data_IF_693939413970
#
_entry.id   IF_693939413970
#
_cell.length_a   1.000
_cell.length_b   1.000
_cell.length_c   1.000
_cell.angle_alpha   90.00
_cell.angle_beta   90.00
_cell.angle_gamma   90.00
#
_symmetry.space_group_name_H-M   'P 1'
#
loop_
_entity.id
_entity.type
_entity.pdbx_description
1 polymer ?
#
# COMPACT_ATOMS: atom_id res chain seq x y z
N UNK A 1 -20.82 18.75 -0.80
CA UNK A 1 -19.55 19.35 -0.51
C UNK A 1 -18.90 17.90 -0.79
N UNK A 2 -18.20 17.87 -1.82
CA UNK A 2 -17.51 16.23 -2.60
C UNK A 2 -16.25 16.11 -0.99
N UNK A 3 -16.48 14.83 -0.58
CA UNK A 3 -15.62 13.99 0.38
C UNK A 3 -14.24 14.22 -1.10
N UNK A 4 -13.47 14.67 -1.20
CA UNK A 4 -12.20 14.63 -1.65
C UNK A 4 -11.11 14.49 -0.51
N UNK A 5 -10.94 13.42 -0.23
CA UNK A 5 -10.10 13.30 0.88
C UNK A 5 -9.10 12.31 -0.22
N UNK A 6 -7.95 12.98 -0.60
CA UNK A 6 -6.46 12.00 -0.62
C UNK A 6 -6.35 11.17 0.55
N UNK A 7 -6.40 10.34 0.12
CA UNK A 7 -5.68 8.92 1.33
C UNK A 7 -4.77 8.39 1.11
N UNK A 8 -3.49 8.34 2.35
CA UNK A 8 -2.57 7.59 2.11
C UNK A 8 -2.61 6.21 2.98
N UNK A 9 -2.20 5.21 2.83
CA UNK A 9 -2.57 4.19 3.61
C UNK A 9 -0.91 3.45 4.23
N UNK A 10 -0.55 3.50 5.12
CA UNK A 10 0.92 2.96 5.67
C UNK A 10 1.20 1.34 5.96
N UNK A 11 2.30 0.70 5.75
CA UNK A 11 2.41 -0.65 6.11
C UNK A 11 3.77 -0.89 6.89
N UNK A 12 3.68 -1.32 8.05
CA UNK A 12 5.00 -1.77 8.51
C UNK A 12 5.11 -3.36 8.61
N UNK A 13 6.71 -3.48 8.27
CA UNK A 13 7.13 -4.76 8.94
C UNK A 13 8.22 -5.05 9.29
N UNK A 14 8.15 -5.68 10.94
CA UNK A 14 9.02 -5.93 11.66
C UNK A 14 9.93 -7.09 11.20
N UNK A 15 11.02 -7.31 11.88
CA UNK A 15 12.22 -8.41 11.49
C UNK A 15 11.51 -9.54 11.83
N UNK A 16 10.82 -9.86 12.91
CA UNK A 16 10.65 -10.98 13.71
C UNK A 16 9.54 -11.58 12.89
N UNK A 17 8.87 -10.82 11.85
CA UNK A 17 8.21 -11.33 10.39
C UNK A 17 8.68 -11.93 9.44
N UNK A 18 10.28 -12.02 9.44
CA UNK A 18 11.12 -13.23 8.57
C UNK A 18 11.67 -14.40 9.74
N UNK A 19 11.60 -14.52 10.77
CA UNK A 19 11.71 -15.40 11.53
C UNK A 19 11.49 -16.88 10.72
N UNK A 20 10.27 -16.59 10.69
CA UNK A 20 9.93 -18.10 10.16
C UNK A 20 9.31 -18.03 8.61
N UNK A 21 9.76 -19.13 8.16
CA UNK A 21 9.25 -19.06 6.39
C UNK A 21 7.68 -19.96 6.92
N UNK A 22 6.11 -19.10 6.97
CA UNK A 22 5.09 -19.52 7.31
C UNK A 22 4.05 -18.97 6.85
N UNK A 23 2.85 -19.51 7.12
CA UNK A 23 1.55 -19.03 7.03
C UNK A 23 1.50 -17.52 7.67
N UNK A 24 2.49 -17.61 8.26
CA UNK A 24 2.43 -15.94 8.78
C UNK A 24 3.48 -14.55 8.09
N UNK A 25 4.17 -15.60 7.44
CA UNK A 25 4.88 -14.90 6.31
C UNK A 25 4.67 -14.45 5.20
N UNK A 26 3.64 -15.76 4.97
CA UNK A 26 2.84 -15.52 3.51
C UNK A 26 1.77 -14.59 3.29
N UNK A 27 1.15 -14.30 4.84
CA UNK A 27 0.23 -13.46 4.94
C UNK A 27 0.32 -11.51 4.85
N UNK A 28 1.67 -12.12 5.70
CA UNK A 28 2.31 -10.66 5.13
C UNK A 28 2.81 -10.49 3.84
N UNK A 29 3.41 -11.06 3.04
CA UNK A 29 3.55 -10.61 1.84
C UNK A 29 2.33 -10.45 0.94
N UNK A 30 0.84 -11.13 1.04
CA UNK A 30 0.10 -10.98 0.33
C UNK A 30 -1.02 -9.52 1.13
N UNK A 31 -0.29 -9.28 1.86
CA UNK A 31 -0.75 -7.86 3.11
C UNK A 31 -0.06 -6.85 1.78
N UNK A 32 1.02 -7.06 1.35
CA UNK A 32 1.76 -6.07 0.84
C UNK A 32 1.32 -6.15 -0.95
N UNK A 33 1.03 -7.38 -1.22
CA UNK A 33 0.73 -7.04 -2.25
C UNK A 33 -0.54 -6.55 -3.03
N UNK A 34 -1.70 -6.31 -1.50
CA UNK A 34 -3.06 -5.68 -1.48
C UNK A 34 -2.47 -4.19 -2.18
N UNK A 35 -1.37 -3.71 -2.30
CA UNK A 35 -1.73 -2.39 -3.53
C UNK A 35 -1.62 -2.25 -4.82
N UNK A 36 -2.13 -3.77 -5.28
CA UNK A 36 -2.51 -3.97 -6.47
C UNK A 36 -4.33 -4.17 -6.38
N UNK A 37 -4.60 -4.33 -5.26
CA UNK A 37 -6.19 -4.78 -5.43
C UNK A 37 -7.23 -3.89 -6.06
N UNK A 38 -7.89 -4.36 -6.75
CA UNK A 38 -8.81 -3.28 -7.68
C UNK A 38 -7.96 -2.52 -8.70
N UNK A 39 -6.47 -2.64 -9.22
CA UNK A 39 -5.23 -2.08 -9.29
C UNK A 39 -5.17 -1.09 -9.38
N UNK A 40 -5.09 -0.77 -7.44
CA UNK A 40 -4.50 0.41 -6.87
C UNK A 40 -5.67 1.34 -6.64
N UNK A 41 -7.04 1.30 -6.87
CA UNK A 41 -7.88 2.23 -6.95
C UNK A 41 -9.09 2.22 -5.88
N UNK A 42 -8.24 1.65 -4.64
CA UNK A 42 -8.81 1.73 -3.62
C UNK A 42 -7.92 2.36 -2.51
N UNK A 43 -9.04 3.41 -1.99
CA UNK A 43 -8.65 4.33 -0.52
C UNK A 43 -7.21 3.85 0.28
N UNK A 44 -7.67 2.63 0.85
CA UNK A 44 -7.24 1.90 1.61
C UNK A 44 -5.54 0.57 1.27
N UNK A 45 -5.22 0.91 -0.18
CA UNK A 45 -4.50 -0.14 -0.89
C UNK A 45 -3.32 0.45 -0.16
N UNK A 46 -2.38 -0.14 0.33
CA UNK A 46 -0.68 0.21 0.91
C UNK A 46 -0.15 1.34 -0.20
N UNK A 47 -0.05 2.49 0.02
CA UNK A 47 0.60 3.41 -0.76
C UNK A 47 2.34 3.13 -0.23
N UNK A 48 2.14 3.44 0.91
CA UNK A 48 3.91 3.29 1.01
C UNK A 48 4.37 1.94 2.50
N UNK A 49 5.23 1.55 2.53
CA UNK A 49 5.49 0.17 2.82
C UNK A 49 7.17 0.47 3.55
N UNK A 50 7.16 0.27 4.82
CA UNK A 50 8.08 0.20 5.48
C UNK A 50 8.71 -0.97 6.13
N UNK A 51 9.76 -1.43 6.32
CA UNK A 51 10.37 -2.40 6.16
C UNK A 51 11.50 -2.19 6.95
N UNK A 52 11.87 -3.12 7.48
CA UNK A 52 12.69 -3.09 8.91
C UNK A 52 13.92 -3.46 8.62
N UNK A 53 14.94 -2.78 8.10
CA UNK A 53 16.57 -2.22 7.74
C UNK A 53 17.20 -4.48 7.71
N UNK A 54 17.15 -4.99 8.60
CA UNK A 54 17.78 -6.15 9.20
C UNK A 54 17.37 -7.02 8.17
N UNK A 55 15.92 -7.04 7.40
CA UNK A 55 14.92 -8.31 6.99
C UNK A 55 14.93 -7.63 5.58
N UNK A 56 15.44 -6.11 5.04
CA UNK A 56 14.71 -5.86 3.54
C UNK A 56 15.12 -6.23 2.58
N UNK A 57 16.39 -6.99 2.11
CA UNK A 57 16.84 -7.32 1.28
C UNK A 57 15.76 -8.86 0.65
N UNK A 58 15.68 -9.65 1.55
CA UNK A 58 15.36 -10.73 2.16
C UNK A 58 13.40 -10.84 1.55
N UNK A 59 13.18 -10.02 2.72
CA UNK A 59 11.21 -9.62 2.48
C UNK A 59 10.95 -9.33 1.00
N UNK A 60 11.76 -7.97 0.28
CA UNK A 60 11.92 -7.53 -1.16
C UNK A 60 11.83 -8.50 -2.40
N UNK A 61 13.16 -9.47 -1.66
CA UNK A 61 13.15 -10.38 -3.27
C UNK A 61 12.03 -11.32 -2.93
N UNK A 62 11.39 -11.55 -2.18
CA UNK A 62 10.04 -12.56 -1.54
C UNK A 62 8.34 -11.60 -2.57
N UNK A 63 8.78 -10.79 -1.92
CA UNK A 63 7.41 -9.14 -2.47
C UNK A 63 7.71 -8.68 -3.54
N UNK A 64 8.83 -9.15 -4.31
CA UNK A 64 8.75 -8.50 -5.58
C UNK A 64 8.67 -9.88 -6.49
N UNK A 65 8.61 -10.87 -6.04
CA UNK A 65 8.45 -11.98 -6.59
C UNK A 65 6.79 -12.30 -6.67
N UNK A 66 6.25 -11.81 -5.91
CA UNK A 66 4.49 -12.17 -5.56
C UNK A 66 3.81 -10.88 -6.50
N UNK A 67 4.61 -10.18 -6.35
CA UNK A 67 3.96 -8.94 -7.27
C UNK A 67 4.11 -9.13 -8.77
N UNK A 68 4.91 -9.98 -8.94
CA UNK A 68 5.02 -10.23 -10.46
C UNK A 68 4.52 -11.38 -10.76
N UNK A 69 3.84 -11.97 -9.76
CA UNK A 69 3.02 -13.15 -10.09
C UNK A 69 1.38 -12.64 -10.18
N UNK A 70 1.58 -11.27 -9.96
CA UNK A 70 -0.24 -10.37 -9.92
C UNK A 70 -0.89 -10.99 -11.44
N UNK A 71 -1.23 -11.19 -11.58
CA UNK A 71 -2.25 -11.55 -13.36
C UNK A 71 -2.99 -10.10 -14.09
N UNK A 72 -2.43 -9.46 -14.58
CA UNK A 72 -3.16 -8.61 -15.51
C UNK A 72 -3.80 -8.76 -16.86
N UNK A 73 -5.03 -8.47 -17.16
CA UNK A 73 -6.07 -9.46 -18.33
C UNK A 73 -7.23 -8.64 -18.18
N UNK A 74 -8.14 -9.58 -19.15
CA UNK A 74 -9.65 -9.09 -19.23
C UNK A 74 -10.00 -9.26 -17.79
N UNK A 75 -10.93 -8.78 -17.41
CA UNK A 75 -11.63 -8.55 -15.54
C UNK A 75 -12.46 -10.18 -15.63
N UNK A 76 -13.01 -10.87 -17.45
CA UNK A 76 -13.95 -11.32 -17.36
C UNK A 76 -13.59 -12.91 -17.22
N UNK A 77 -12.07 -12.90 -17.37
CA UNK A 77 -11.24 -14.10 -17.21
C UNK A 77 -11.15 -14.56 -15.27
N UNK A 78 -11.22 -15.92 -15.35
CA UNK A 78 -11.10 -16.18 -13.64
C UNK A 78 -9.93 -16.33 -13.09
N UNK A 79 -8.68 -16.25 -13.82
CA UNK A 79 -7.21 -16.43 -13.46
C UNK A 79 -6.70 -14.89 -13.60
N UNK A 80 -7.72 -14.12 -14.14
CA UNK A 80 -7.56 -12.31 -14.13
C UNK A 80 -7.69 -11.33 -12.85
N UNK A 81 -5.88 -11.24 -12.06
CA UNK A 81 -6.42 -10.49 -10.32
C UNK A 81 -6.46 -9.16 -10.55
N UNK A 82 -6.38 -8.57 -11.63
CA UNK A 82 -6.53 -7.10 -11.88
C UNK A 82 -6.63 -6.29 -13.35
N UNK A 83 -7.60 -5.63 -13.41
CA UNK A 83 -7.96 -5.04 -14.97
C UNK A 83 -7.43 -3.97 -15.42
N UNK A 84 -8.00 -2.59 -15.92
CA UNK A 84 -7.30 -2.18 -16.48
C UNK A 84 -7.73 -0.82 -15.49
N UNK A 85 -6.95 0.19 -15.42
CA UNK A 85 -7.60 1.79 -14.79
C UNK A 85 -8.73 2.30 -14.97
N UNK A 86 -9.69 2.80 -13.98
CA UNK A 86 -10.87 3.30 -14.46
C UNK A 86 -11.05 4.39 -15.89
N UNK A 87 -10.03 5.47 -15.87
CA UNK A 87 -10.16 5.84 -16.79
C UNK A 87 -8.57 6.02 -17.49
N UNK A 88 -8.51 6.88 -18.65
CA UNK A 88 -7.39 7.72 -19.16
C UNK A 88 -6.76 8.57 -18.24
N UNK A 89 -7.65 9.35 -17.97
CA UNK A 89 -7.18 10.44 -16.95
C UNK A 89 -6.15 9.92 -15.89
N UNK A 90 -7.16 8.78 -15.26
CA UNK A 90 -6.30 7.91 -13.93
C UNK A 90 -4.89 7.56 -14.71
N UNK A 91 -4.76 6.50 -15.64
CA UNK A 91 -3.86 6.46 -16.16
C UNK A 91 -2.72 7.61 -16.54
N UNK A 92 -3.07 8.48 -17.23
CA UNK A 92 -1.40 9.57 -17.12
C UNK A 92 -1.54 10.09 -16.11
N UNK A 93 -2.22 10.70 -15.04
CA UNK A 93 -1.93 10.56 -13.35
C UNK A 93 -0.84 9.48 -13.38
N UNK A 94 -1.07 8.43 -13.29
CA UNK A 94 -0.43 7.48 -12.68
C UNK A 94 1.02 7.48 -13.38
N UNK A 95 1.06 7.51 -14.45
CA UNK A 95 2.34 7.84 -15.55
C UNK A 95 3.06 8.79 -14.97
N UNK A 96 2.54 10.33 -14.94
CA UNK A 96 3.31 11.68 -14.68
C UNK A 96 3.58 11.10 -13.15
N UNK A 97 3.34 10.26 -11.91
CA UNK A 97 3.87 9.61 -10.36
C UNK A 97 5.51 8.99 -10.97
N UNK A 98 4.74 7.91 -12.39
CA UNK A 98 6.10 6.82 -12.49
C UNK A 98 7.21 7.47 -12.93
N UNK A 99 6.84 8.66 -14.04
CA UNK A 99 8.25 9.71 -14.07
C UNK A 99 8.94 10.37 -12.85
N UNK A 100 8.13 10.91 -12.08
CA UNK A 100 8.39 12.05 -10.69
C UNK A 100 9.07 10.96 -9.97
N UNK A 101 8.90 9.83 -9.85
CA UNK A 101 10.20 9.28 -8.47
C UNK A 101 10.62 8.71 -9.56
N UNK A 102 10.99 8.40 -10.98
CA UNK A 102 12.29 8.39 -11.22
C UNK A 102 13.37 9.53 -11.29
N UNK A 103 12.85 10.79 -11.70
CA UNK A 103 13.15 12.04 -11.42
C UNK A 103 13.46 12.39 -10.53
N UNK A 104 13.19 12.21 -9.12
CA UNK A 104 13.41 12.25 -7.65
C UNK A 104 14.46 10.88 -7.38
N UNK A 105 15.16 10.14 -8.09
CA UNK A 105 16.19 9.69 -7.63
C UNK A 105 15.18 7.64 -7.49
N UNK A 106 13.97 7.56 -6.99
CA UNK A 106 13.52 6.51 -6.89
C UNK A 106 14.18 5.35 -7.54
N UNK A 107 14.51 4.39 -6.86
CA UNK A 107 14.77 3.02 -7.71
C UNK A 107 13.46 2.33 -7.89
N UNK A 108 13.17 1.86 -9.25
CA UNK A 108 12.17 1.16 -9.57
C UNK A 108 13.09 -0.28 -9.88
N UNK A 109 12.36 -0.87 -8.41
CA UNK A 109 12.61 -2.57 -8.37
C UNK A 109 11.27 -3.88 -9.04
N UNK A 110 10.11 -2.83 -9.51
CA UNK A 110 9.31 -3.88 -10.26
C UNK A 110 8.74 -2.47 -10.98
N UNK A 111 8.20 -2.96 -12.25
CA UNK A 111 7.31 -2.43 -13.34
C UNK A 111 7.81 -1.06 -13.60
N UNK A 112 6.87 -0.24 -13.45
CA UNK A 112 7.36 1.56 -13.68
C UNK A 112 6.69 1.72 -15.34
N UNK A 113 5.91 0.76 -15.90
CA UNK A 113 5.66 1.45 -17.25
C UNK A 113 4.08 1.32 -17.47
N UNK A 114 3.97 1.79 -18.29
CA UNK A 114 2.27 0.94 -18.79
C UNK A 114 2.02 -1.23 -19.48
N UNK A 115 1.31 -1.48 -18.97
CA UNK A 115 1.27 -2.72 -19.51
C UNK A 115 0.80 -3.06 -20.42
N UNK A 116 1.53 -4.30 -20.89
CA UNK A 116 1.19 -4.68 -22.22
C UNK A 116 0.09 -5.99 -22.30
N UNK A 117 -0.82 -5.67 -22.65
CA UNK A 117 -1.68 -6.92 -22.67
C UNK A 117 -2.04 -6.95 -24.09
N UNK A 118 -1.98 -8.28 -24.47
CA UNK A 118 -2.34 -8.99 -25.86
C UNK A 118 -3.33 -9.88 -26.09
N UNK A 119 -4.38 -9.20 -25.26
CA UNK A 119 -5.85 -10.08 -26.02
C UNK A 119 -6.72 -9.26 -26.21
N UNK A 120 -6.54 -8.48 -27.43
CA UNK A 120 -7.31 -7.44 -28.16
C UNK A 120 -7.82 -6.49 -26.79
N UNK A 121 -6.97 -6.08 -26.32
CA UNK A 121 -6.91 -5.38 -25.09
C UNK A 121 -6.10 -4.04 -24.95
N UNK A 122 -5.18 -3.69 -26.15
CA UNK A 122 -4.34 -3.08 -26.01
C UNK A 122 -4.06 -1.71 -26.18
N UNK A 123 -5.81 -1.44 -26.24
CA UNK A 123 -6.17 0.12 -26.52
C UNK A 123 -6.48 0.73 -24.35
N UNK A 124 -6.92 -0.39 -23.48
CA UNK A 124 -7.09 -0.31 -22.41
C UNK A 124 -5.78 0.46 -21.20
N UNK A 125 -5.91 0.89 -20.17
CA UNK A 125 -5.54 1.81 -19.31
C UNK A 125 -4.83 0.74 -18.78
N UNK A 126 -3.68 -0.03 -19.10
CA UNK A 126 -3.27 -1.06 -18.16
C UNK A 126 -2.12 -0.18 -17.66
N UNK A 127 -1.74 -0.28 -16.19
CA UNK A 127 -0.70 -0.01 -15.23
C UNK A 127 0.29 -1.45 -14.92
N UNK A 128 2.00 -1.68 -14.74
CA UNK A 128 2.36 -2.46 -14.26
C UNK A 128 2.29 -2.50 -12.55
N UNK A 129 2.15 -3.54 -12.13
CA UNK A 129 2.41 -3.41 -10.84
C UNK A 129 3.43 -2.91 -10.19
N UNK A 130 3.89 -1.85 -9.69
CA UNK A 130 4.85 -1.05 -9.80
C UNK A 130 5.56 -1.03 -7.90
N UNK A 131 6.87 -1.34 -7.74
CA UNK A 131 7.47 -1.29 -6.48
C UNK A 131 8.71 -0.10 -6.67
N UNK A 132 8.65 1.13 -6.11
CA UNK A 132 9.72 1.93 -5.54
C UNK A 132 10.18 1.97 -4.45
N UNK A 133 11.76 1.99 -4.62
CA UNK A 133 12.72 2.48 -3.39
C UNK A 133 13.16 3.60 -3.06
N UNK A 134 12.85 4.20 -2.10
CA UNK A 134 13.02 6.05 -2.00
C UNK A 134 13.01 6.06 -0.15
N UNK A 135 12.64 7.55 -0.13
CA UNK A 135 12.67 7.72 1.06
C UNK A 135 11.47 8.72 1.30
N UNK A 136 10.94 8.75 2.87
CA UNK A 136 9.58 9.91 2.76
C UNK A 136 9.88 11.16 2.20
N UNK A 137 10.72 11.76 2.06
CA UNK A 137 10.16 13.37 1.81
C UNK A 137 10.03 13.50 -0.04
N UNK A 138 10.28 11.96 -0.83
CA UNK A 138 9.62 11.83 -2.16
C UNK A 138 8.15 12.39 -2.49
N UNK A 139 7.68 13.00 -3.39
CA UNK A 139 6.62 13.35 -3.15
C UNK A 139 5.71 11.41 -4.01
N UNK A 140 6.23 10.93 -4.21
CA UNK A 140 5.74 10.06 -4.29
C UNK A 140 5.30 8.64 -3.06
N UNK A 141 5.98 9.19 -2.04
CA UNK A 141 5.51 8.72 -0.52
C UNK A 141 4.78 9.80 0.37
N UNK A 142 4.71 11.15 -0.10
CA UNK A 142 3.73 12.10 0.66
C UNK A 142 2.43 12.24 -0.29
N UNK A 143 2.32 11.91 -1.35
CA UNK A 143 1.39 12.28 -2.28
C UNK A 143 0.51 11.19 -3.14
N UNK A 144 -0.75 11.08 -3.10
CA UNK A 144 -1.77 9.93 -3.57
C UNK A 144 -1.84 9.31 -4.99
N UNK A 145 -1.25 8.33 -5.49
CA UNK A 145 -0.90 8.17 -6.78
C UNK A 145 -2.43 7.43 -7.17
N UNK A 146 -3.31 6.35 -6.20
CA UNK A 146 -4.63 6.12 -6.32
C UNK A 146 -3.85 4.92 -7.42
N UNK A 147 -3.23 4.12 -7.65
CA UNK A 147 -3.05 2.77 -8.68
C UNK A 147 -2.36 2.26 -8.26
N UNK A 148 -1.98 0.74 -8.98
CA UNK A 148 -0.95 0.03 -8.41
C UNK A 148 0.22 0.17 -8.45
N UNK A 149 0.85 1.39 -7.22
CA UNK A 149 2.08 1.46 -7.32
C UNK A 149 2.10 2.19 -5.73
N UNK A 150 3.18 1.24 -5.48
CA UNK A 150 3.65 1.45 -3.83
C UNK A 150 5.50 1.82 -3.92
N UNK A 151 5.40 2.77 -2.91
CA UNK A 151 6.79 3.21 -2.31
C UNK A 151 7.43 2.51 -0.96
N UNK A 152 8.87 2.48 -0.97
CA UNK A 152 8.98 0.93 -0.05
C UNK A 152 10.39 1.67 0.54
N UNK A 153 10.32 2.28 1.97
CA UNK A 153 11.65 3.10 2.88
C UNK A 153 11.95 1.90 3.63
N UNK A 154 13.31 1.84 4.12
CA UNK A 154 14.09 1.13 5.17
C UNK A 154 13.62 2.04 6.72
N UNK A 155 13.72 1.08 7.71
CA UNK A 155 13.93 2.28 8.81
C UNK A 155 14.54 0.84 9.94
N UNK A 156 14.88 1.63 11.25
CA UNK A 156 15.85 0.65 11.43
C UNK A 156 15.38 0.10 13.11
N UNK A 157 14.17 1.30 13.78
CA UNK A 157 13.84 0.67 14.93
C UNK A 157 12.33 1.27 15.10
N UNK A 158 11.56 0.73 16.18
CA UNK A 158 10.27 1.00 16.16
C UNK A 158 10.13 2.94 16.42
N UNK A 159 11.24 3.66 16.85
CA UNK A 159 10.74 4.95 17.21
C UNK A 159 10.98 5.19 15.68
N UNK A 160 11.71 5.24 15.10
CA UNK A 160 11.68 5.70 13.49
C UNK A 160 10.58 5.09 12.68
N UNK A 161 10.59 3.81 12.76
CA UNK A 161 8.66 3.35 12.04
C UNK A 161 8.01 4.57 12.31
N UNK A 162 7.56 4.61 13.90
CA UNK A 162 6.51 5.42 13.75
C UNK A 162 6.64 6.82 13.31
N UNK A 163 7.63 7.31 13.53
CA UNK A 163 7.77 8.27 12.92
C UNK A 163 7.48 8.32 11.86
N UNK A 164 8.20 7.84 10.44
CA UNK A 164 8.10 8.20 9.43
C UNK A 164 6.63 7.99 8.69
N UNK A 165 5.91 6.91 9.90
CA UNK A 165 4.37 6.12 9.59
C UNK A 165 3.27 7.72 10.06
N UNK A 166 3.70 8.30 10.96
CA UNK A 166 3.17 9.47 10.81
C UNK A 166 3.37 10.81 10.42
N UNK A 167 4.44 10.94 10.00
CA UNK A 167 4.93 11.88 8.78
C UNK A 167 4.21 11.92 7.80
N UNK A 168 3.43 12.18 7.61
CA UNK A 168 2.19 12.43 6.06
C UNK A 168 0.86 13.65 6.94
N UNK A 169 0.42 14.48 5.99
CA UNK A 169 -0.69 14.66 5.89
C UNK A 169 -1.91 13.74 6.00
N UNK A 170 -2.02 12.60 6.05
CA UNK A 170 -3.14 11.91 6.46
C UNK A 170 -3.19 11.00 7.00
N UNK A 171 -4.00 10.47 7.68
CA UNK A 171 -4.01 9.26 8.00
C UNK A 171 -5.85 8.46 8.34
N UNK A 172 -5.90 7.37 6.97
CA UNK A 172 -7.00 6.62 6.71
C UNK A 172 -6.70 5.17 7.45
N UNK A 173 -5.82 4.44 6.92
CA UNK A 173 -5.57 3.21 7.33
C UNK A 173 -4.05 3.22 7.54
N UNK A 174 -3.94 1.94 8.20
CA UNK A 174 -2.21 1.54 8.73
C UNK A 174 -2.60 0.30 8.72
N UNK A 175 -1.55 -0.71 8.75
CA UNK A 175 -1.00 -1.84 9.03
C UNK A 175 0.15 -2.31 9.40
N UNK A 176 0.03 -2.86 10.62
CA UNK A 176 1.53 -3.69 11.68
C UNK A 176 1.81 -5.20 11.32
N UNK A 177 2.87 -5.59 11.25
CA UNK A 177 2.91 -6.48 10.84
C UNK A 177 3.99 -6.85 12.03
N UNK A 178 3.96 -8.29 12.88
CA UNK A 178 5.00 -8.37 14.23
C UNK A 178 4.25 -9.45 15.03
N UNK A 179 5.28 -10.42 15.32
CA UNK A 179 5.06 -11.30 16.23
C UNK A 179 5.48 -11.08 17.42
N UNK A 180 5.65 -9.68 18.05
CA UNK A 180 5.96 -9.09 19.06
C UNK A 180 4.51 -8.40 19.45
N UNK A 181 3.69 -9.36 20.57
CA UNK A 181 2.90 -8.26 20.78
C UNK A 181 2.19 -6.78 21.71
N UNK A 182 3.69 -6.67 22.28
CA UNK A 182 4.09 -4.92 22.90
C UNK A 182 4.42 -4.04 21.80
N UNK A 183 5.09 -4.34 20.71
CA UNK A 183 5.24 -3.44 19.39
C UNK A 183 3.95 -3.37 18.64
N UNK A 184 3.14 -4.39 18.61
CA UNK A 184 2.46 -4.50 18.05
C UNK A 184 0.84 -3.74 18.59
N UNK A 185 0.82 -3.57 19.98
CA UNK A 185 -0.03 -2.68 20.83
C UNK A 185 0.18 -1.20 20.65
N UNK A 186 2.03 -0.99 20.88
CA UNK A 186 2.23 0.34 20.52
C UNK A 186 1.92 0.90 19.77
N UNK A 187 2.11 0.06 18.50
CA UNK A 187 2.22 0.67 17.15
C UNK A 187 0.89 0.70 16.50
N UNK A 188 -0.11 -0.07 17.09
CA UNK A 188 -1.86 0.23 17.03
C UNK A 188 -2.07 1.38 17.52
N UNK A 189 -1.38 2.04 18.80
CA UNK A 189 -2.02 3.28 19.14
C UNK A 189 -0.97 4.52 19.05
N UNK A 190 0.18 4.40 18.50
CA UNK A 190 0.78 5.46 18.10
C UNK A 190 0.36 6.23 16.74
N UNK A 191 0.27 5.02 15.84
CA UNK A 191 0.11 5.36 14.27
C UNK A 191 -1.13 6.35 13.90
N UNK A 192 -1.20 7.74 13.80
CA UNK A 192 -2.32 8.24 13.83
C UNK A 192 -2.78 8.28 12.45
N UNK A 193 -3.38 6.88 11.99
CA UNK A 193 -4.31 6.43 10.87
C UNK A 193 -5.61 6.35 11.73
N UNK A 194 -7.07 6.49 11.21
CA UNK A 194 -8.19 5.95 11.72
C UNK A 194 -8.85 4.33 12.18
N UNK A 195 -7.64 4.09 11.06
CA UNK A 195 -7.70 1.99 11.68
C UNK A 195 -6.45 1.74 11.47
N UNK A 196 -6.14 0.82 12.64
CA UNK A 196 -4.60 0.16 12.07
C UNK A 196 -5.05 -1.04 12.40
N UNK A 197 -4.50 -2.35 11.52
CA UNK A 197 -4.71 -3.43 11.17
C UNK A 197 -3.28 -4.04 11.87
N UNK A 198 -3.47 -4.99 12.57
CA UNK A 198 -2.37 -5.70 13.28
C UNK A 198 -2.51 -7.16 12.70
N UNK A 199 -1.63 -7.56 12.09
CA UNK A 199 -1.13 -9.01 11.43
C UNK A 199 -2.19 -9.45 10.76
N UNK A 200 -2.97 -8.33 10.16
CA UNK A 200 -4.09 -8.85 9.16
C UNK A 200 -4.18 -7.36 8.32
N UNK A 201 -5.19 -7.32 7.03
CA UNK A 201 -5.23 -6.05 6.48
C UNK A 201 -6.79 -6.60 5.41
N UNK A 202 -7.11 -5.46 5.36
CA UNK A 202 -8.47 -5.00 5.00
C UNK A 202 -9.53 -5.68 5.16
N UNK A 203 -9.42 -6.13 6.97
CA UNK A 203 -10.40 -6.78 7.64
C UNK A 203 -11.33 -5.39 8.34
N UNK A 204 -12.70 -5.57 7.54
CA UNK A 204 -13.66 -4.34 8.33
C UNK A 204 -15.14 -5.29 9.07
N UNK A 205 -14.50 -5.33 10.20
CA UNK A 205 -15.69 -5.76 11.14
C UNK A 205 -16.85 -4.71 11.20
N UNK A 206 -18.07 -5.28 11.27
CA UNK A 206 -19.13 -4.03 11.15
C UNK A 206 -19.58 -3.63 12.51
N UNK A 207 -18.64 -4.04 13.52
CA UNK A 207 -18.76 -3.20 14.82
C UNK A 207 -17.87 -2.25 15.38
N UNK A 208 -16.63 -1.87 13.98
CA UNK A 208 -15.53 -1.19 14.41
C UNK A 208 -15.85 -0.03 13.21
N UNK A 209 -15.77 1.30 14.07
CA UNK A 209 -15.73 2.65 13.23
C UNK A 209 -14.73 2.44 12.20
N UNK A 210 -14.86 3.09 10.71
CA UNK A 210 -14.44 3.37 9.80
C UNK A 210 -14.09 4.88 9.73
N UNK A 211 -12.82 5.04 9.17
CA UNK A 211 -12.69 6.73 9.07
C UNK A 211 -11.72 6.99 9.08
N UNK A 212 -11.08 8.41 8.67
CA UNK A 212 -9.85 8.79 8.70
C UNK A 212 -9.41 10.20 9.86
N UNK A 213 -7.92 10.17 10.31
CA UNK A 213 -7.81 11.52 10.74
C UNK A 213 -6.79 12.70 9.93
N UNK A 214 -6.62 13.43 10.41
CA UNK A 214 -6.14 14.73 9.70
C UNK A 214 -6.55 14.72 8.14
N UNK A 215 -6.23 14.80 7.11
CA UNK A 215 -6.21 15.78 5.67
C UNK A 215 -6.98 14.26 5.47
N UNK A 216 -7.46 13.21 5.60
CA UNK A 216 -8.57 11.76 5.44
C UNK A 216 -9.58 12.32 5.42
N UNK A 217 -9.73 12.90 6.78
CA UNK A 217 -11.28 13.41 7.14
C UNK A 217 -11.54 12.87 8.22
N UNK A 218 -12.63 13.61 8.79
CA UNK A 218 -13.32 13.37 10.49
C UNK A 218 -14.12 12.30 10.56
N UNK A 219 -15.15 11.88 9.09
CA UNK A 219 -16.29 11.14 9.66
C UNK A 219 -15.98 9.36 9.82
N UNK A 220 -16.83 8.96 10.75
CA UNK A 220 -16.86 7.63 10.73
C UNK A 220 -18.22 7.40 10.37
N UNK A 221 -18.05 5.70 9.51
CA UNK A 221 -19.10 5.22 9.40
C UNK A 221 -19.06 3.28 10.05
N UNK A 222 -19.87 2.85 9.77
CA UNK A 222 -20.33 1.06 10.34
C UNK A 222 -19.95 0.93 11.44
N UNK A 223 -20.43 2.37 12.46
CA UNK A 223 -20.78 1.77 14.22
C UNK A 223 -21.86 2.69 14.22
N UNK A 224 -22.23 2.61 15.54
CA UNK A 224 -23.56 3.23 16.16
C UNK A 224 -22.76 4.60 16.67
N UNK A 225 -21.62 4.84 16.62
CA UNK A 225 -21.01 6.04 16.88
C UNK A 225 -21.36 7.31 16.04
N UNK A 226 -22.34 6.74 15.00
CA UNK A 226 -22.48 7.60 13.76
C UNK A 226 -23.78 8.37 13.78
N UNK A 227 -24.67 7.64 15.31
CA UNK A 227 -26.01 7.86 15.21
C UNK A 227 -25.93 9.17 16.46
#
# INVERSE_FOLDING_TARGET
AGLVGSEMCIRDSFEDVMAKDDDFLDKCLEGFAMFTLNQGEVCTCPSRVLVQESIYDKFMEKAIARTKAVKQDNPLKMETMIGAQASLEQMEKIKSYLDLGKKEGAKVLCGGNVAKINSGLEKGNYIEPTIFEGNNSMRIFQEEIFGPVVSVTKFKDEAEALQIANDTLYGLGAGVWTRNGNIAYRMGREIQAGRVWTNCYHAYPAHAAFGGYKQSGIGRETHKMML
#
